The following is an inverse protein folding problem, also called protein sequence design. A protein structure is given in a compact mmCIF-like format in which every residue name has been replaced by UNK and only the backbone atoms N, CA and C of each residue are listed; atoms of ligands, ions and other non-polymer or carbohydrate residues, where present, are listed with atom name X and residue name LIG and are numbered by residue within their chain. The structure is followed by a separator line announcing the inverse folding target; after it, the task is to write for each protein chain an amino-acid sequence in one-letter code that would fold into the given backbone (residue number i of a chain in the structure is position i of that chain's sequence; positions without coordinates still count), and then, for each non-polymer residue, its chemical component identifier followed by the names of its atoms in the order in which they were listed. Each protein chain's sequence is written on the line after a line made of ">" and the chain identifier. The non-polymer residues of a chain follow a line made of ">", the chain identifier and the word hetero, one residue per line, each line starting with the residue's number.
data_IF_402438711543
#
_entry.id   IF_402438711543
#
_cell.length_a   1.000
_cell.length_b   1.000
_cell.length_c   1.000
_cell.angle_alpha   90.00
_cell.angle_beta   90.00
_cell.angle_gamma   90.00
#
_symmetry.space_group_name_H-M   'P 1'
#
loop_
_entity.id
_entity.type
_entity.pdbx_description
1 polymer ?
#
# COMPACT_ATOMS: atom_id res chain seq x y z
N UNK A 1 28.97 29.16 45.89
CA UNK A 1 29.04 29.51 44.52
C UNK A 1 28.49 28.36 43.74
N UNK A 2 26.93 29.00 42.78
CA UNK A 2 26.47 28.03 42.23
C UNK A 2 27.21 28.05 41.11
N UNK A 3 27.07 26.42 41.07
CA UNK A 3 27.39 25.81 39.46
C UNK A 3 26.53 25.53 38.13
N UNK A 4 27.13 26.77 37.34
CA UNK A 4 26.17 26.87 35.89
C UNK A 4 26.22 25.54 35.09
N UNK A 5 24.46 25.42 35.09
CA UNK A 5 24.55 24.19 34.51
C UNK A 5 24.55 25.01 32.57
N UNK A 6 24.94 24.38 31.54
CA UNK A 6 24.65 24.31 30.21
C UNK A 6 23.88 24.32 30.05
N UNK A 7 23.11 24.88 29.28
CA UNK A 7 21.68 24.48 28.25
C UNK A 7 21.34 23.28 27.45
N UNK A 8 20.51 22.77 27.27
CA UNK A 8 20.77 22.16 26.08
C UNK A 8 20.25 22.62 25.16
N UNK A 9 21.12 22.50 23.91
CA UNK A 9 21.24 22.32 22.28
C UNK A 9 19.70 21.88 21.69
N UNK A 10 19.07 22.81 21.43
CA UNK A 10 18.05 22.63 20.97
C UNK A 10 18.13 22.27 19.13
N UNK A 11 18.01 20.89 18.66
CA UNK A 11 18.31 20.09 17.65
C UNK A 11 16.90 20.52 16.39
N UNK A 12 17.43 21.89 15.81
CA UNK A 12 16.62 22.33 14.76
C UNK A 12 17.03 21.02 13.16
N UNK A 13 16.76 19.72 13.12
CA UNK A 13 17.08 19.07 12.27
C UNK A 13 16.63 18.86 11.17
N UNK A 14 15.15 18.70 11.47
CA UNK A 14 14.26 18.21 10.70
C UNK A 14 13.42 19.14 9.11
N UNK A 15 14.13 20.29 9.31
CA UNK A 15 13.35 20.89 8.35
C UNK A 15 14.38 21.33 7.26
N UNK A 16 15.55 21.22 7.81
CA UNK A 16 16.45 21.40 6.49
C UNK A 16 16.94 20.53 5.67
N UNK A 17 16.83 19.41 5.72
CA UNK A 17 17.00 18.16 5.31
C UNK A 17 16.05 18.35 3.71
N UNK A 18 14.86 19.05 3.30
CA UNK A 18 14.04 19.49 2.19
C UNK A 18 14.71 20.54 1.71
N UNK A 19 15.15 21.29 2.12
CA UNK A 19 15.62 22.42 1.05
C UNK A 19 16.51 22.52 0.24
N UNK A 20 17.28 21.41 -0.14
CA UNK A 20 18.42 21.23 -1.09
C UNK A 20 17.71 20.77 -2.34
N UNK A 21 16.64 19.76 -2.17
CA UNK A 21 15.75 19.35 -3.42
C UNK A 21 14.78 20.48 -3.99
N UNK A 22 14.62 20.80 -3.06
CA UNK A 22 13.56 21.35 -3.92
C UNK A 22 13.64 23.65 -4.03
N UNK A 23 14.32 23.85 -4.34
CA UNK A 23 15.56 25.13 -4.95
C UNK A 23 14.80 25.61 -6.33
N UNK A 24 13.45 24.55 -7.12
CA UNK A 24 13.18 25.38 -8.49
C UNK A 24 12.00 26.15 -8.47
N UNK A 25 11.36 26.80 -7.37
CA UNK A 25 10.09 27.28 -7.51
C UNK A 25 10.57 28.81 -7.33
N UNK A 26 10.98 29.43 -8.33
CA UNK A 26 10.97 30.78 -8.57
C UNK A 26 10.08 31.57 -9.40
N UNK A 27 9.03 32.18 -8.86
CA UNK A 27 8.32 33.04 -10.02
C UNK A 27 8.55 34.19 -10.64
N UNK A 28 8.59 33.88 -11.88
CA UNK A 28 8.90 35.04 -12.53
C UNK A 28 7.83 35.49 -13.39
N UNK A 29 7.11 36.84 -13.19
CA UNK A 29 6.16 37.70 -14.12
C UNK A 29 6.85 37.84 -15.86
N UNK A 30 5.82 37.52 -16.44
CA UNK A 30 6.43 37.50 -17.86
C UNK A 30 5.11 37.82 -18.54
N UNK A 31 4.63 39.06 -18.39
CA UNK A 31 3.27 39.97 -19.20
C UNK A 31 2.47 39.35 -18.31
N UNK A 32 1.82 39.73 -17.41
CA UNK A 32 0.87 39.60 -16.16
C UNK A 32 0.07 38.26 -16.34
N UNK A 33 0.50 37.46 -16.85
CA UNK A 33 0.41 35.43 -16.19
C UNK A 33 1.08 35.03 -15.53
N UNK A 34 0.58 34.97 -14.46
CA UNK A 34 1.53 33.85 -13.08
C UNK A 34 1.58 32.71 -13.88
N UNK A 35 2.93 32.62 -14.56
CA UNK A 35 3.36 31.16 -15.07
C UNK A 35 3.97 30.36 -13.88
N UNK A 36 3.34 29.36 -13.15
CA UNK A 36 3.70 28.45 -12.29
C UNK A 36 4.49 27.60 -13.05
N UNK A 37 5.83 27.93 -13.06
CA UNK A 37 6.31 26.34 -13.46
C UNK A 37 6.21 25.36 -12.51
N UNK A 38 5.64 24.27 -13.02
CA UNK A 38 5.70 22.99 -12.27
C UNK A 38 6.55 22.76 -11.36
N UNK A 39 6.89 22.91 -10.08
CA UNK A 39 8.31 22.62 -9.33
C UNK A 39 8.86 21.23 -10.07
N UNK A 40 10.13 21.14 -10.38
CA UNK A 40 10.96 19.79 -9.73
C UNK A 40 10.75 19.29 -8.97
N UNK A 41 9.97 17.87 -9.21
CA UNK A 41 9.77 17.01 -7.88
C UNK A 41 10.48 15.67 -7.67
N UNK A 42 11.10 15.29 -6.48
CA UNK A 42 11.64 14.24 -6.94
C UNK A 42 10.66 13.01 -7.42
N UNK A 43 10.90 11.97 -8.15
CA UNK A 43 9.77 10.59 -8.20
C UNK A 43 10.45 9.58 -7.81
N UNK A 44 9.82 8.53 -7.45
CA UNK A 44 10.54 6.99 -6.86
C UNK A 44 9.37 6.55 -8.09
N UNK A 45 9.97 4.60 -7.99
CA UNK A 45 9.10 3.78 -8.20
C UNK A 45 9.77 2.47 -7.48
N UNK A 46 8.47 2.19 -6.67
CA UNK A 46 8.67 1.41 -5.82
C UNK A 46 8.07 0.59 -5.57
N UNK A 47 8.99 -1.52 -5.48
CA UNK A 47 8.06 -2.40 -5.50
C UNK A 47 7.37 -2.71 -4.07
N UNK A 48 6.37 -2.70 -3.89
CA UNK A 48 5.67 -2.84 -2.51
C UNK A 48 5.75 -4.58 -2.61
N UNK A 49 5.87 -5.29 -1.36
CA UNK A 49 5.60 -6.73 -0.85
C UNK A 49 6.65 -7.47 -1.71
N UNK A 50 8.17 -7.16 -1.73
CA UNK A 50 8.68 -7.96 -2.50
C UNK A 50 9.92 -6.85 -2.31
N UNK A 51 11.13 -8.35 -1.80
CA UNK A 51 12.89 -7.43 -1.74
C UNK A 51 13.48 -7.92 -3.05
N UNK A 52 12.64 -8.06 -3.89
CA UNK A 52 13.05 -8.31 -5.20
C UNK A 52 12.56 -7.48 -6.48
N UNK A 53 13.43 -6.56 -7.08
CA UNK A 53 13.04 -5.75 -7.93
C UNK A 53 11.80 -6.23 -9.51
N UNK A 54 11.15 -5.66 -9.61
CA UNK A 54 10.34 -6.01 -10.78
C UNK A 54 8.91 -7.47 -10.60
N UNK A 55 9.25 -7.27 -9.15
CA UNK A 55 7.85 -8.35 -8.51
C UNK A 55 7.34 -7.54 -7.74
N UNK A 56 6.34 -8.07 -6.60
CA UNK A 56 5.21 -7.16 -5.80
C UNK A 56 4.38 -6.52 -6.50
N UNK A 57 3.68 -4.91 -6.04
CA UNK A 57 2.89 -4.06 -6.58
C UNK A 57 3.57 -2.84 -6.66
N UNK A 58 4.05 -2.83 -8.11
CA UNK A 58 4.85 -0.90 -8.30
C UNK A 58 3.52 -0.39 -8.31
N UNK A 59 4.49 0.99 -7.70
CA UNK A 59 3.72 2.43 -7.03
C UNK A 59 4.66 3.44 -7.51
N UNK A 60 4.00 4.08 -8.25
CA UNK A 60 5.10 5.66 -7.97
C UNK A 60 4.90 6.40 -7.09
N UNK A 61 5.96 7.20 -6.44
CA UNK A 61 6.16 8.05 -5.28
C UNK A 61 6.42 9.77 -5.90
N UNK A 62 5.79 10.56 -6.03
CA UNK A 62 6.02 11.85 -5.99
C UNK A 62 6.31 12.81 -4.85
N UNK A 63 7.13 12.99 -4.59
CA UNK A 63 7.53 13.64 -2.98
C UNK A 63 7.58 15.38 -3.58
N UNK A 64 6.44 16.09 -3.03
CA UNK A 64 5.88 17.66 -3.42
C UNK A 64 6.46 18.79 -2.46
N UNK A 65 6.40 19.78 -2.82
CA UNK A 65 6.92 20.65 -1.59
C UNK A 65 5.71 20.83 -0.03
N UNK A 66 5.98 21.03 0.64
CA UNK A 66 4.75 21.77 1.61
C UNK A 66 3.82 22.71 1.22
N UNK A 67 4.13 23.63 0.38
CA UNK A 67 3.49 24.94 -0.33
C UNK A 67 2.09 23.46 -0.91
N UNK A 68 0.75 24.08 -0.09
CA UNK A 68 -0.42 23.60 -0.69
C UNK A 68 -0.49 23.83 -2.12
N UNK A 69 0.02 25.33 -2.29
CA UNK A 69 -0.96 26.21 -3.68
C UNK A 69 -0.29 24.75 -5.04
N UNK A 70 0.91 24.05 -4.73
CA UNK A 70 1.38 23.39 -5.55
C UNK A 70 0.52 22.05 -5.80
N UNK A 71 -0.40 21.65 -4.84
CA UNK A 71 -1.25 20.41 -4.86
C UNK A 71 -2.24 20.25 -5.78
N UNK A 72 -2.11 20.98 -6.72
CA UNK A 72 -3.17 20.98 -7.71
C UNK A 72 -3.73 19.45 -8.68
N UNK A 73 -4.96 19.23 -8.23
CA UNK A 73 -5.55 18.15 -8.27
C UNK A 73 -5.03 17.35 -9.61
N UNK A 74 -5.45 18.29 -10.78
CA UNK A 74 -5.48 18.31 -12.24
C UNK A 74 -3.81 18.19 -12.63
N UNK A 75 -2.73 18.66 -11.93
CA UNK A 75 -1.55 17.80 -11.88
C UNK A 75 -1.25 16.45 -11.74
N UNK A 76 -1.93 16.20 -10.32
CA UNK A 76 -1.93 15.09 -9.75
C UNK A 76 -2.53 13.75 -10.24
N UNK A 77 -3.43 14.12 -11.34
CA UNK A 77 -4.40 13.10 -12.10
C UNK A 77 -3.49 12.91 -12.98
N UNK A 78 -2.82 13.96 -13.91
CA UNK A 78 -2.33 13.80 -14.93
C UNK A 78 -0.66 12.91 -15.36
N UNK A 79 -0.11 13.55 -14.16
CA UNK A 79 1.11 12.99 -13.30
C UNK A 79 0.88 10.73 -13.47
N UNK A 80 -0.45 10.59 -12.56
CA UNK A 80 -0.78 9.14 -12.43
C UNK A 80 -1.51 8.87 -13.77
N UNK A 81 -1.44 9.06 -14.64
CA UNK A 81 -2.15 9.06 -15.90
C UNK A 81 -1.23 8.68 -16.70
N UNK A 82 0.08 9.48 -16.49
CA UNK A 82 1.54 9.74 -17.64
C UNK A 82 2.33 8.69 -16.73
N UNK A 83 2.13 8.26 -15.57
CA UNK A 83 3.28 7.03 -14.70
C UNK A 83 1.61 5.51 -15.09
N UNK A 84 0.77 5.28 -15.02
CA UNK A 84 0.26 3.84 -15.48
C UNK A 84 0.35 3.15 -14.83
N UNK A 85 0.74 3.21 -13.67
CA UNK A 85 0.42 1.99 -12.34
C UNK A 85 -0.49 1.80 -11.40
N UNK A 86 -1.28 1.13 -11.24
CA UNK A 86 -2.07 0.91 -10.40
C UNK A 86 -2.32 2.04 -9.78
N UNK A 87 -1.92 2.73 -9.14
CA UNK A 87 -1.34 4.32 -8.08
C UNK A 87 -0.27 4.68 -8.07
N UNK A 88 -0.48 5.86 -8.16
CA UNK A 88 0.73 6.96 -7.86
C UNK A 88 0.52 7.63 -6.61
N UNK A 89 0.83 7.71 -5.87
CA UNK A 89 1.39 8.26 -4.32
C UNK A 89 1.68 9.77 -4.86
N UNK A 90 1.50 10.36 -3.91
CA UNK A 90 1.80 12.08 -3.73
C UNK A 90 2.21 12.56 -2.70
N UNK A 91 3.13 12.76 -2.04
CA UNK A 91 3.66 12.77 -0.23
C UNK A 91 4.08 13.86 -0.06
N UNK A 92 3.72 14.97 1.25
CA UNK A 92 4.54 16.35 1.15
C UNK A 92 4.69 16.51 2.44
N UNK A 93 5.84 16.74 3.60
CA UNK A 93 6.00 16.87 4.76
C UNK A 93 5.31 18.04 5.06
N UNK A 94 4.31 18.02 6.18
CA UNK A 94 3.80 18.83 7.32
C UNK A 94 4.39 19.41 8.29
N UNK A 95 4.72 20.74 8.30
CA UNK A 95 5.48 21.61 9.44
C UNK A 95 4.43 20.48 10.54
N UNK A 96 4.56 20.48 11.67
CA UNK A 96 4.14 20.06 12.90
C UNK A 96 4.00 21.21 14.08
N UNK A 97 3.50 21.34 14.78
CA UNK A 97 2.95 22.57 15.80
C UNK A 97 3.62 21.33 16.78
N UNK A 98 4.56 22.22 17.82
CA UNK A 98 5.00 21.73 18.92
C UNK A 98 4.61 21.37 19.97
N UNK A 99 3.33 20.95 19.77
CA UNK A 99 1.92 20.43 20.92
C UNK A 99 1.80 18.86 20.07
N UNK A 100 1.96 18.71 19.09
CA UNK A 100 1.93 17.76 18.50
C UNK A 100 2.64 16.88 17.63
N UNK A 101 4.09 17.22 18.34
CA UNK A 101 5.17 16.42 17.94
C UNK A 101 5.45 15.32 18.97
N UNK A 102 4.92 14.30 18.51
CA UNK A 102 5.36 13.08 19.19
C UNK A 102 6.56 12.83 18.53
N UNK A 103 7.36 12.80 19.67
CA UNK A 103 9.01 12.41 19.36
C UNK A 103 9.27 11.07 18.40
N UNK A 104 10.17 11.45 17.67
CA UNK A 104 10.63 10.75 16.47
C UNK A 104 9.11 10.32 15.09
N UNK A 105 8.61 10.76 15.11
CA UNK A 105 7.54 10.45 14.26
C UNK A 105 7.43 11.68 13.34
N UNK A 106 7.36 11.20 12.05
CA UNK A 106 7.52 12.62 11.02
C UNK A 106 6.13 12.88 10.42
N UNK A 107 5.55 14.02 10.44
CA UNK A 107 4.30 13.96 9.55
C UNK A 107 4.31 14.25 8.10
N UNK A 108 3.28 13.53 7.81
CA UNK A 108 3.10 13.81 6.09
C UNK A 108 1.55 13.52 5.53
N UNK A 109 1.54 14.22 4.89
CA UNK A 109 0.11 14.43 3.79
C UNK A 109 0.80 13.00 2.47
N UNK A 110 -0.82 12.97 2.54
CA UNK A 110 -0.96 11.87 1.76
C UNK A 110 -1.48 11.63 0.68
N UNK A 111 -1.96 11.40 -0.82
CA UNK A 111 -2.56 11.36 -1.75
C UNK A 111 -2.60 10.25 -2.44
N UNK A 112 -3.70 9.64 -3.13
CA UNK A 112 -3.62 8.81 -3.92
C UNK A 112 -4.14 8.73 -5.76
N UNK A 113 -3.50 8.74 -6.44
CA UNK A 113 -4.27 8.27 -7.93
C UNK A 113 -3.98 7.19 -8.82
N UNK A 114 -5.26 7.26 -9.36
CA UNK A 114 -5.55 6.10 -10.18
C UNK A 114 -5.16 6.95 -11.83
N UNK A 115 -4.77 5.66 -13.07
CA UNK A 115 -5.07 6.76 -14.20
C UNK A 115 -5.86 6.93 -14.94
N UNK A 116 -7.18 6.29 -14.23
CA UNK A 116 -8.63 6.81 -14.23
C UNK A 116 -8.77 8.16 -13.90
N UNK A 117 -7.97 8.98 -13.66
CA UNK A 117 -8.85 10.24 -13.31
C UNK A 117 -9.13 10.01 -12.10
N UNK A 118 -8.88 9.30 -10.82
CA UNK A 118 -9.75 9.32 -9.50
C UNK A 118 -8.84 9.35 -8.57
N UNK A 119 -9.28 9.94 -7.50
CA UNK A 119 -8.38 10.10 -6.41
C UNK A 119 -9.05 8.67 -5.56
N UNK A 120 -8.30 8.18 -5.00
CA UNK A 120 -8.33 6.74 -3.84
C UNK A 120 -8.76 7.41 -2.58
N UNK A 121 -9.37 6.59 -1.46
CA UNK A 121 -9.57 7.24 -0.40
C UNK A 121 -8.40 6.08 0.59
N UNK A 122 -8.01 4.97 0.05
CA UNK A 122 -7.21 4.58 1.00
C UNK A 122 -6.64 3.56 0.15
N UNK A 123 -4.95 3.75 -0.33
CA UNK A 123 -4.19 2.48 -1.06
C UNK A 123 -2.93 1.59 0.01
N UNK A 124 -3.16 0.67 0.32
CA UNK A 124 -2.03 0.18 0.95
C UNK A 124 -0.82 -0.01 0.33
N UNK A 125 -0.39 -0.61 -0.89
CA UNK A 125 0.86 -1.07 -1.49
C UNK A 125 1.50 0.59 -1.64
N UNK A 126 0.69 1.49 -2.26
CA UNK A 126 0.78 2.87 -2.44
C UNK A 126 1.66 3.37 -1.13
N UNK A 127 0.96 3.18 -0.05
CA UNK A 127 1.50 3.68 1.08
C UNK A 127 2.66 2.94 1.42
N UNK A 128 2.93 2.44 1.16
CA UNK A 128 4.30 1.05 1.55
C UNK A 128 5.01 1.55 0.64
N UNK A 129 5.01 1.96 -0.66
CA UNK A 129 6.05 2.55 -1.47
C UNK A 129 6.38 3.80 -1.13
N UNK A 130 5.05 4.48 -0.78
CA UNK A 130 5.37 6.18 -0.21
C UNK A 130 6.34 5.85 1.20
N UNK A 131 6.46 5.33 1.90
CA UNK A 131 7.23 4.95 3.07
C UNK A 131 8.29 4.88 2.69
N UNK A 132 8.73 4.00 1.67
CA UNK A 132 9.82 3.17 0.82
C UNK A 132 10.48 4.15 0.55
N UNK A 133 9.96 5.37 -0.69
CA UNK A 133 10.83 6.35 -0.93
C UNK A 133 10.73 7.14 0.04
N UNK A 134 10.16 7.61 1.25
CA UNK A 134 10.36 8.51 1.81
C UNK A 134 11.70 8.45 2.74
N UNK A 135 11.83 6.70 3.18
CA UNK A 135 12.77 6.73 4.25
C UNK A 135 13.89 6.17 3.19
N UNK A 136 14.57 5.94 1.62
CA UNK A 136 15.49 5.95 1.00
C UNK A 136 15.57 7.60 0.70
N UNK A 137 14.71 8.58 0.56
CA UNK A 137 15.50 9.56 0.60
C UNK A 137 15.98 9.90 1.53
N UNK A 138 15.63 10.03 2.74
CA UNK A 138 16.17 10.50 4.24
C UNK A 138 17.31 9.52 4.53
N UNK A 139 17.51 8.39 4.50
CA UNK A 139 18.75 7.53 4.63
C UNK A 139 19.66 8.38 3.84
N UNK A 140 19.33 8.50 2.64
CA UNK A 140 20.58 8.77 1.46
C UNK A 140 21.06 10.20 1.03
N UNK A 141 20.27 10.86 2.37
CA UNK A 141 20.69 13.05 2.58
C UNK A 141 21.88 12.45 3.21
N UNK A 142 23.07 13.53 2.73
CA UNK A 142 23.85 13.94 3.22
C UNK A 142 24.14 14.11 4.39
N UNK A 143 22.75 15.14 5.00
CA UNK A 143 22.62 16.05 6.27
C UNK A 143 21.62 14.76 7.34
N UNK A 144 21.69 13.73 6.82
CA UNK A 144 20.90 12.88 8.26
C UNK A 144 21.83 11.79 8.63
N UNK A 145 21.18 11.85 9.44
CA UNK A 145 21.94 10.98 11.01
C UNK A 145 21.66 9.23 10.18
N UNK A 146 22.84 8.70 10.47
CA UNK A 146 22.52 7.34 10.01
C UNK A 146 21.21 6.47 11.14
N UNK A 147 20.06 6.41 10.24
CA UNK A 147 18.69 5.92 10.83
C UNK A 147 18.39 5.16 10.20
N UNK A 148 18.06 3.50 10.54
CA UNK A 148 17.79 2.64 9.98
C UNK A 148 16.24 2.27 10.29
N UNK A 149 15.75 2.67 10.85
CA UNK A 149 14.22 3.39 11.34
C UNK A 149 13.61 4.81 10.97
N UNK A 150 12.53 4.58 10.59
CA UNK A 150 11.94 5.46 10.48
C UNK A 150 10.00 5.37 10.84
N UNK A 151 9.25 6.31 11.44
CA UNK A 151 7.48 6.13 11.36
C UNK A 151 7.20 7.00 10.98
N UNK A 152 6.31 7.32 10.17
CA UNK A 152 5.68 8.31 9.69
C UNK A 152 4.30 8.26 10.21
N UNK A 153 3.49 9.55 10.33
CA UNK A 153 1.98 9.56 9.93
C UNK A 153 1.56 10.86 9.03
N UNK A 154 0.57 9.79 8.28
CA UNK A 154 0.74 9.92 6.67
C UNK A 154 -0.74 10.81 7.42
N UNK A 155 -1.15 11.77 7.55
CA UNK A 155 -2.45 12.58 7.26
C UNK A 155 -3.41 12.49 5.97
N UNK A 156 -4.01 11.81 5.97
CA UNK A 156 -4.95 11.61 4.43
C UNK A 156 -6.56 12.50 4.50
N UNK A 157 -6.94 12.87 3.11
CA UNK A 157 -8.33 13.63 2.76
C UNK A 157 -9.30 12.58 3.78
N UNK A 158 -9.54 11.35 3.28
CA UNK A 158 -10.35 10.51 4.08
C UNK A 158 -10.26 9.39 4.87
N UNK A 159 -9.32 8.95 4.88
CA UNK A 159 -9.26 7.58 5.84
C UNK A 159 -8.71 8.09 6.98
N UNK A 160 -8.39 9.26 7.49
CA UNK A 160 -8.13 9.97 8.54
C UNK A 160 -6.20 9.80 8.54
N UNK A 161 -5.60 9.56 9.52
CA UNK A 161 -3.94 9.14 9.75
C UNK A 161 -3.82 7.92 9.84
N UNK A 162 -2.65 7.38 9.19
CA UNK A 162 -1.67 6.31 8.79
C UNK A 162 -0.75 6.21 9.55
N UNK A 163 -0.49 6.21 11.32
CA UNK A 163 0.65 5.25 11.07
C UNK A 163 1.35 4.21 10.50
N UNK A 164 2.95 4.67 10.44
CA UNK A 164 3.52 3.49 9.17
C UNK A 164 5.30 3.28 9.96
N UNK A 165 5.35 2.46 10.20
CA UNK A 165 6.72 2.50 10.08
C UNK A 165 7.24 1.32 9.09
N UNK A 166 8.94 1.79 9.21
CA UNK A 166 9.45 1.31 8.37
C UNK A 166 11.26 1.25 9.00
N UNK A 167 11.26 -0.24 8.76
CA UNK A 167 12.99 -0.74 9.11
C UNK A 167 13.84 -0.89 7.93
N UNK A 168 14.92 -0.35 7.85
CA UNK A 168 16.15 -0.71 6.80
C UNK A 168 16.38 -2.17 6.75
N UNK A 169 16.13 -3.18 5.45
CA UNK A 169 16.83 -4.12 5.08
C UNK A 169 17.99 -4.41 5.05
N UNK A 170 18.43 -5.92 4.29
CA UNK A 170 20.14 -5.60 4.28
C UNK A 170 20.65 -5.08 3.06
N UNK A 171 19.63 -4.43 2.01
CA UNK A 171 20.42 -3.64 1.14
C UNK A 171 19.54 -2.05 1.48
N UNK A 172 20.48 -0.70 0.90
CA UNK A 172 19.55 0.68 1.65
C UNK A 172 18.57 1.07 0.70
N UNK A 173 18.34 0.07 -0.44
CA UNK A 173 17.23 0.93 -1.29
C UNK A 173 16.08 -0.32 -0.94
N UNK A 174 16.00 -1.32 0.44
CA UNK A 174 14.96 -2.21 0.75
C UNK A 174 14.67 -1.53 2.38
N UNK A 175 13.44 -1.75 2.51
CA UNK A 175 12.47 -1.40 3.47
C UNK A 175 11.53 -2.65 3.93
N UNK A 176 11.64 -2.94 5.22
CA UNK A 176 10.53 -3.60 5.62
C UNK A 176 9.76 -2.50 6.08
N UNK A 177 7.84 -2.20 5.60
CA UNK A 177 7.26 -1.14 6.36
C UNK A 177 6.11 -2.60 6.70
N UNK A 178 5.64 -1.51 8.10
CA UNK A 178 4.54 -2.28 8.89
C UNK A 178 3.36 -1.27 8.78
N UNK A 179 1.84 -1.48 8.51
CA UNK A 179 0.64 -0.80 8.69
C UNK A 179 -0.18 -1.60 9.31
N UNK A 180 -0.88 -0.73 9.88
CA UNK A 180 -2.62 -1.09 10.50
C UNK A 180 -2.82 -1.42 10.03
N UNK A 181 -4.47 -2.12 10.36
CA UNK A 181 -5.87 -1.74 10.10
C UNK A 181 -6.75 -3.00 10.38
N UNK A 182 -8.37 -2.13 10.83
CA UNK A 182 -9.26 -2.97 11.14
C UNK A 182 -9.28 -4.09 10.02
N UNK A 183 -9.42 -5.16 11.31
CA UNK A 183 -9.96 -6.68 11.06
C UNK A 183 -11.22 -6.51 9.70
N UNK A 184 -11.15 -7.01 8.27
CA UNK A 184 -12.67 -7.13 7.56
C UNK A 184 -13.36 -8.14 7.69
N UNK A 185 -14.08 -8.94 8.34
CA UNK A 185 -14.91 -10.20 8.27
C UNK A 185 -15.05 -10.52 7.01
N UNK A 186 -15.17 -12.28 6.80
CA UNK A 186 -16.26 -12.43 5.43
C UNK A 186 -17.38 -12.99 5.96
N UNK A 187 -18.67 -12.74 5.03
CA UNK A 187 -19.93 -13.66 5.02
C UNK A 187 -20.12 -14.51 4.30
N UNK A 188 -20.35 -15.32 4.31
CA UNK A 188 -21.20 -16.43 3.85
C UNK A 188 -22.04 -16.31 2.91
N UNK A 189 -21.74 -16.80 1.59
CA UNK A 189 -22.84 -15.92 0.45
C UNK A 189 -24.06 -17.31 0.43
N UNK A 190 -25.44 -16.75 0.83
CA UNK A 190 -26.34 -17.49 0.72
C UNK A 190 -26.95 -17.81 -0.68
N UNK A 191 -26.72 -16.98 -1.17
CA UNK A 191 -27.15 -17.16 -2.85
C UNK A 191 -26.16 -18.47 -3.43
N UNK A 192 -26.62 -20.02 -3.40
CA UNK A 192 -25.75 -20.68 -4.47
C UNK A 192 -26.11 -20.33 -5.58
N UNK A 193 -27.18 -19.74 -6.53
CA UNK A 193 -26.38 -19.79 -7.89
C UNK A 193 -25.99 -18.65 -7.99
N UNK A 194 -25.56 -17.71 -7.15
CA UNK A 194 -24.72 -17.08 -7.43
C UNK A 194 -23.22 -17.44 -6.87
N UNK A 195 -22.99 -18.26 -6.05
CA UNK A 195 -22.07 -19.00 -5.71
C UNK A 195 -21.17 -20.27 -6.62
N UNK A 196 -22.73 -20.82 -7.33
CA UNK A 196 -21.88 -21.19 -8.36
C UNK A 196 -21.41 -20.52 -9.88
N UNK A 197 -22.17 -19.49 -9.78
CA UNK A 197 -21.59 -18.54 -11.13
C UNK A 197 -20.59 -17.80 -10.39
N UNK A 198 -20.01 -17.53 -9.93
CA UNK A 198 -18.49 -16.85 -9.21
C UNK A 198 -17.73 -18.19 -9.23
N UNK A 199 -17.35 -19.66 -8.93
CA UNK A 199 -16.62 -20.86 -9.12
C UNK A 199 -16.93 -20.70 -10.81
N UNK A 200 -18.14 -21.00 -11.49
CA UNK A 200 -17.74 -20.87 -12.87
C UNK A 200 -17.20 -19.83 -13.26
N UNK A 201 -16.95 -18.91 -13.12
CA UNK A 201 -15.95 -17.37 -13.53
C UNK A 201 -14.77 -17.92 -12.84
N UNK A 202 -14.79 -18.24 -12.13
CA UNK A 202 -12.88 -18.33 -11.78
C UNK A 202 -12.22 -19.53 -11.90
N UNK A 203 -13.56 -20.52 -12.63
CA UNK A 203 -12.62 -21.42 -13.64
C UNK A 203 -12.79 -22.83 -12.74
N UNK A 204 -13.25 -23.11 -11.84
CA UNK A 204 -13.64 -24.14 -10.34
C UNK A 204 -14.88 -24.68 -10.45
N UNK A 205 -15.35 -26.21 -9.97
CA UNK A 205 -16.30 -26.37 -9.51
C UNK A 205 -16.69 -25.34 -8.24
N UNK A 206 -18.05 -25.25 -8.38
CA UNK A 206 -19.17 -25.20 -7.23
C UNK A 206 -18.66 -26.49 -6.02
N UNK A 207 -18.10 -27.67 -6.15
CA UNK A 207 -17.83 -28.53 -5.48
C UNK A 207 -16.19 -28.37 -4.76
N UNK A 208 -15.63 -28.02 -5.67
CA UNK A 208 -14.39 -27.48 -5.03
C UNK A 208 -14.02 -26.20 -4.06
N UNK A 209 -15.20 -25.31 -4.17
CA UNK A 209 -14.67 -24.61 -3.26
C UNK A 209 -15.27 -24.95 -1.82
N UNK A 210 -14.33 -24.54 -1.13
CA UNK A 210 -14.87 -25.17 0.46
C UNK A 210 -15.70 -24.06 1.34
N UNK A 211 -15.75 -22.43 0.54
CA UNK A 211 -16.24 -21.69 1.42
C UNK A 211 -16.17 -20.42 -0.21
N UNK A 212 -17.39 -19.90 -0.19
CA UNK A 212 -18.31 -18.61 -0.85
C UNK A 212 -18.42 -17.77 -0.02
N UNK A 213 -18.14 -16.76 -0.04
CA UNK A 213 -18.46 -15.24 0.80
C UNK A 213 -18.29 -14.10 0.23
N UNK A 214 -18.49 -12.70 0.78
CA UNK A 214 -18.20 -11.56 0.98
C UNK A 214 -17.43 -10.78 1.95
N UNK A 215 -16.48 -9.78 1.53
CA UNK A 215 -15.61 -9.43 2.31
C UNK A 215 -16.61 -8.15 2.86
N UNK A 216 -16.46 -7.72 4.01
CA UNK A 216 -17.04 -6.53 4.38
C UNK A 216 -16.35 -5.35 4.25
N UNK A 217 -15.09 -5.62 4.17
CA UNK A 217 -14.42 -4.35 3.79
C UNK A 217 -14.40 -4.30 1.85
N UNK A 218 -15.16 -3.01 0.86
CA UNK A 218 -14.62 -3.32 -0.75
C UNK A 218 -15.26 -4.22 -1.03
N UNK A 219 -16.24 -4.97 -0.48
CA UNK A 219 -17.57 -6.07 -1.20
C UNK A 219 -16.61 -6.50 -2.34
N UNK A 220 -15.52 -7.36 -1.80
CA UNK A 220 -14.91 -8.41 -2.74
C UNK A 220 -15.64 -9.54 -2.53
N UNK A 221 -15.52 -10.60 -3.14
CA UNK A 221 -15.88 -12.01 -2.98
C UNK A 221 -14.84 -12.79 -3.14
N UNK A 222 -14.97 -13.85 -1.93
CA UNK A 222 -14.19 -14.63 -1.48
C UNK A 222 -14.24 -15.67 -1.99
N UNK A 223 -13.36 -17.27 -2.40
CA UNK A 223 -13.62 -18.31 -2.97
C UNK A 223 -12.31 -18.69 -1.96
N UNK A 224 -12.83 -19.93 -1.33
CA UNK A 224 -11.55 -20.86 -0.77
C UNK A 224 -11.64 -21.75 -1.29
N UNK A 225 -10.70 -22.09 -2.01
CA UNK A 225 -10.08 -23.63 -2.40
C UNK A 225 -9.50 -24.73 -1.11
N UNK A 226 -9.62 -25.81 -1.35
CA UNK A 226 -8.17 -26.70 -0.83
C UNK A 226 -7.03 -26.75 -1.27
N UNK A 227 -6.94 -27.01 -2.25
CA UNK A 227 -5.83 -26.84 -3.21
C UNK A 227 -4.99 -25.51 -3.08
N UNK A 228 -3.67 -25.17 -2.95
CA UNK A 228 -2.84 -24.38 -3.07
C UNK A 228 -2.18 -24.31 -4.46
N UNK A 229 -1.79 -25.48 -5.35
CA UNK A 229 -1.21 -25.84 -6.59
C UNK A 229 -2.31 -24.69 -7.61
N UNK A 230 -3.42 -25.23 -7.20
CA UNK A 230 -4.87 -24.73 -7.95
C UNK A 230 -4.76 -23.02 -8.37
N UNK A 231 -4.36 -22.71 -7.30
CA UNK A 231 -4.57 -21.54 -6.97
C UNK A 231 -3.74 -20.69 -8.46
N UNK A 232 -2.68 -21.21 -8.23
CA UNK A 232 -1.65 -20.33 -9.32
C UNK A 232 -2.27 -20.46 -11.00
N UNK A 233 -2.36 -21.77 -11.30
CA UNK A 233 -3.44 -22.14 -12.51
C UNK A 233 -4.46 -21.30 -12.96
N UNK A 234 -5.29 -20.81 -11.93
CA UNK A 234 -6.62 -20.45 -12.22
C UNK A 234 -6.59 -19.28 -13.46
N UNK A 235 -7.50 -19.51 -14.53
CA UNK A 235 -7.44 -19.12 -15.42
C UNK A 235 -9.20 -18.22 -15.44
N UNK A 236 -9.55 -17.56 -14.82
CA UNK A 236 -10.90 -16.47 -14.86
C UNK A 236 -11.35 -16.07 -16.39
N UNK A 237 -12.56 -16.38 -16.07
CA UNK A 237 -13.43 -15.33 -17.44
C UNK A 237 -13.62 -14.16 -16.82
N UNK A 238 -12.82 -13.07 -16.89
CA UNK A 238 -13.39 -11.66 -16.80
C UNK A 238 -14.66 -11.04 -17.36
N UNK A 239 -15.62 -11.90 -18.61
CA UNK A 239 -16.74 -11.30 -18.72
C UNK A 239 -17.55 -11.91 -18.16
N UNK A 240 -17.34 -13.51 -17.63
CA UNK A 240 -18.68 -14.07 -16.50
C UNK A 240 -18.25 -13.00 -15.07
N UNK A 241 -16.78 -12.78 -14.66
CA UNK A 241 -16.81 -12.65 -13.78
C UNK A 241 -17.42 -10.75 -13.24
N UNK A 242 -17.77 -9.90 -14.85
CA UNK A 242 -18.70 -8.93 -14.49
C UNK A 242 -20.00 -9.18 -14.87
N UNK A 243 -20.52 -10.57 -14.73
CA UNK A 243 -22.02 -10.63 -15.04
C UNK A 243 -22.90 -10.18 -13.94
N UNK A 244 -23.84 -10.18 -14.66
CA UNK A 244 -25.50 -9.81 -13.55
C UNK A 244 -25.81 -11.03 -12.68
N UNK A 245 -25.08 -12.27 -13.14
CA UNK A 245 -25.33 -13.66 -11.80
C UNK A 245 -24.61 -13.36 -10.97
N UNK A 246 -23.16 -12.99 -11.34
CA UNK A 246 -22.09 -12.70 -10.23
C UNK A 246 -22.66 -11.60 -9.01
N UNK A 247 -23.07 -10.86 -9.78
CA UNK A 247 -23.48 -9.37 -9.39
C UNK A 247 -22.64 -8.40 -8.90
N UNK A 248 -23.23 -7.47 -8.41
CA UNK A 248 -21.99 -6.54 -7.55
C UNK A 248 -20.88 -6.69 -6.90
N UNK A 249 -20.20 -6.10 -7.03
CA UNK A 249 -18.61 -6.37 -5.88
C UNK A 249 -17.45 -5.65 -6.82
N UNK A 250 -16.33 -5.55 -6.02
CA UNK A 250 -15.17 -4.90 -6.65
C UNK A 250 -14.31 -5.40 -7.47
N UNK A 251 -13.91 -6.95 -6.42
CA UNK A 251 -13.31 -7.96 -7.47
C UNK A 251 -13.94 -9.38 -6.31
N UNK A 252 -13.01 -10.20 -6.98
CA UNK A 252 -12.46 -11.84 -6.52
C UNK A 252 -11.63 -11.94 -6.06
N UNK A 253 -11.32 -12.17 -4.95
CA UNK A 253 -9.89 -13.22 -4.42
C UNK A 253 -10.08 -14.62 -4.04
N UNK A 254 -9.67 -15.44 -4.60
CA UNK A 254 -9.46 -16.96 -4.65
C UNK A 254 -8.54 -17.20 -3.83
N UNK A 255 -8.31 -18.28 -3.01
CA UNK A 255 -7.37 -18.42 -2.01
C UNK A 255 -7.17 -19.86 -1.36
N UNK A 256 -6.33 -20.55 -0.89
CA UNK A 256 -6.16 -21.34 -0.25
C UNK A 256 -5.15 -21.40 1.06
N UNK A 257 -5.03 -22.99 1.92
CA UNK A 257 -3.99 -23.19 2.54
C UNK A 257 -2.75 -22.65 2.19
N UNK A 258 -1.65 -22.86 2.55
CA UNK A 258 -0.14 -22.94 2.21
C UNK A 258 0.19 -24.19 1.71
N UNK A 259 0.91 -25.16 0.90
CA UNK A 259 0.92 -26.19 0.54
C UNK A 259 1.64 -26.51 1.89
N UNK A 260 1.81 -28.23 2.34
CA UNK A 260 2.77 -28.40 3.17
C UNK A 260 4.22 -28.28 3.72
N UNK A 261 4.90 -28.65 2.38
CA UNK A 261 6.40 -28.46 2.05
C UNK A 261 6.36 -27.01 1.63
N UNK A 262 5.58 -25.81 1.66
CA UNK A 262 5.67 -24.25 1.33
C UNK A 262 5.74 -23.45 3.19
N UNK A 263 6.13 -22.13 2.64
CA UNK A 263 6.94 -21.53 3.60
C UNK A 263 5.81 -20.34 3.88
N UNK A 264 4.82 -20.69 3.03
CA UNK A 264 3.53 -19.63 2.95
C UNK A 264 2.77 -19.99 3.99
N UNK A 265 1.59 -19.60 4.74
CA UNK A 265 0.54 -20.01 5.84
C UNK A 265 -0.55 -19.89 4.54
N UNK A 266 -0.94 -19.05 3.71
CA UNK A 266 -1.84 -19.28 2.73
C UNK A 266 -1.16 -18.81 1.52
N UNK A 267 -1.95 -18.72 0.29
CA UNK A 267 -1.88 -18.29 -1.35
C UNK A 267 -3.17 -17.58 -1.07
N UNK A 268 -2.92 -17.09 -2.55
CA UNK A 268 -4.17 -15.81 -3.07
C UNK A 268 -3.52 -15.53 -4.54
N UNK A 269 -5.05 -15.13 -4.96
CA UNK A 269 -5.09 -14.39 -6.33
C UNK A 269 -6.11 -13.36 -6.69
N UNK A 270 -5.85 -12.25 -6.85
CA UNK A 270 -6.93 -11.21 -6.95
C UNK A 270 -7.12 -10.40 -8.61
N UNK A 271 -8.61 -10.75 -8.78
CA UNK A 271 -9.28 -9.82 -10.12
C UNK A 271 -10.46 -9.20 -9.68
N UNK A 272 -9.92 -7.72 -10.45
CA UNK A 272 -10.98 -6.65 -10.29
C UNK A 272 -11.56 -6.17 -11.56
N UNK A 273 -11.97 -6.97 -12.43
CA UNK A 273 -12.41 -6.21 -13.83
C UNK A 273 -13.15 -5.16 -13.93
N UNK A 274 -14.46 -5.37 -12.76
CA UNK A 274 -15.20 -4.20 -12.53
C UNK A 274 -14.47 -2.64 -12.91
N UNK A 275 -13.12 -2.47 -11.95
CA UNK A 275 -12.96 -1.38 -11.21
C UNK A 275 -11.73 -1.46 -12.41
N UNK A 276 -11.36 -1.94 -13.47
CA UNK A 276 -10.49 -1.80 -14.89
C UNK A 276 -9.00 -2.45 -14.57
N UNK A 277 -8.96 -3.59 -13.13
CA UNK A 277 -8.25 -4.29 -12.62
C UNK A 277 -8.14 -5.73 -13.28
N UNK A 278 -7.24 -5.67 -14.50
CA UNK A 278 -7.57 -7.40 -14.82
C UNK A 278 -7.10 -8.21 -13.68
N UNK A 279 -6.01 -8.49 -13.24
CA UNK A 279 -5.09 -9.11 -12.07
C UNK A 279 -4.40 -7.94 -11.04
N UNK A 280 -4.84 -7.79 -9.73
CA UNK A 280 -3.51 -6.82 -9.41
C UNK A 280 -2.60 -8.15 -8.04
N UNK A 281 -1.64 -7.54 -8.78
CA UNK A 281 -0.30 -7.97 -7.99
C UNK A 281 -0.62 -8.74 -6.65
N UNK A 282 -0.28 -7.88 -5.71
CA UNK A 282 -0.64 -7.77 -4.75
C UNK A 282 -1.91 -6.62 -3.18
N UNK A 283 -2.99 -7.65 -3.06
CA UNK A 283 -3.79 -6.80 -2.36
C UNK A 283 -3.91 -6.93 -0.99
N UNK A 284 -3.21 -5.57 -0.65
CA UNK A 284 -3.50 -5.44 1.15
C UNK A 284 -4.47 -5.35 1.83
N UNK A 285 -5.69 -5.30 1.22
CA UNK A 285 -7.02 -4.71 1.49
C UNK A 285 -7.80 -5.89 1.86
N UNK A 286 -7.57 -7.26 0.92
CA UNK A 286 -7.93 -8.22 0.71
C UNK A 286 -7.44 -8.93 1.73
N UNK A 287 -6.15 -8.90 2.29
CA UNK A 287 -5.66 -9.89 3.17
C UNK A 287 -5.53 -9.24 4.44
N UNK A 288 -6.80 -7.92 4.85
CA UNK A 288 -7.49 -7.48 5.71
C UNK A 288 -8.42 -8.76 6.77
N UNK A 289 -9.29 -9.20 5.19
CA UNK A 289 -9.97 -10.26 5.14
C UNK A 289 -9.40 -11.61 5.58
N UNK A 290 -8.32 -12.03 4.72
CA UNK A 290 -8.10 -13.59 4.72
C UNK A 290 -7.00 -13.93 6.11
N UNK A 291 -6.70 -12.70 6.49
CA UNK A 291 -5.51 -13.00 8.20
C UNK A 291 -6.58 -13.52 9.11
N UNK A 292 -7.94 -13.31 9.00
CA UNK A 292 -9.17 -13.09 10.45
C UNK A 292 -9.56 -14.97 9.88
N UNK A 293 -9.90 -14.75 8.74
CA UNK A 293 -9.90 -15.85 8.26
C UNK A 293 -9.32 -17.12 8.23
N UNK A 294 -8.12 -17.14 7.90
CA UNK A 294 -7.06 -18.11 8.14
C UNK A 294 -6.64 -18.54 9.31
N UNK A 295 -6.85 -17.28 10.34
CA UNK A 295 -6.01 -17.57 11.28
C UNK A 295 -7.28 -18.65 12.38
N UNK A 296 -8.40 -18.37 12.09
CA UNK A 296 -9.81 -18.94 12.42
C UNK A 296 -9.85 -20.61 12.36
N UNK A 297 -10.07 -20.75 10.60
CA UNK A 297 -10.66 -21.89 9.93
C UNK A 297 -9.30 -22.82 9.39
N UNK A 298 -8.54 -22.16 9.47
CA UNK A 298 -7.28 -23.27 8.86
C UNK A 298 -6.44 -23.55 9.46
N UNK A 299 -5.79 -22.50 10.74
CA UNK A 299 -4.43 -22.99 11.60
C UNK A 299 -5.08 -23.05 13.61
N UNK A 300 -6.36 -22.52 13.58
CA UNK A 300 -6.59 -23.01 15.23
C UNK A 300 -5.93 -21.76 15.99
N UNK A 301 -5.03 -20.78 15.39
CA UNK A 301 -4.27 -19.90 15.83
C UNK A 301 -4.15 -19.09 16.65
N UNK A 302 -3.61 -18.77 17.61
CA UNK A 302 -3.38 -17.77 18.59
C UNK A 302 -3.31 -16.49 18.03
N UNK A 303 -4.09 -15.27 18.57
CA UNK A 303 -3.65 -13.98 18.43
C UNK A 303 -2.18 -13.85 18.61
N UNK A 304 -1.86 -12.68 17.90
CA UNK A 304 -0.36 -12.12 17.20
C UNK A 304 0.55 -13.56 16.72
N UNK A 305 0.31 -14.16 16.11
CA UNK A 305 0.81 -15.36 15.19
C UNK A 305 1.16 -14.32 14.18
N UNK A 306 2.53 -14.28 13.89
CA UNK A 306 2.56 -14.65 11.75
C UNK A 306 2.04 -15.23 11.42
N UNK A 307 1.24 -14.70 10.00
CA UNK A 307 1.42 -15.38 9.30
C UNK A 307 1.57 -14.71 7.69
N UNK A 308 2.69 -15.77 7.18
CA UNK A 308 3.30 -15.45 5.79
C UNK A 308 2.39 -15.63 4.41
N UNK A 309 1.69 -15.30 4.41
CA UNK A 309 0.81 -14.92 2.77
C UNK A 309 1.92 -14.48 1.56
N UNK A 310 1.36 -15.57 0.63
CA UNK A 310 1.75 -14.80 -0.87
C UNK A 310 0.47 -14.47 -2.34
N UNK A 311 0.51 -13.74 -2.81
CA UNK A 311 -0.39 -13.50 -3.99
C UNK A 311 0.37 -13.83 -4.49
N UNK A 312 -0.58 -15.11 -5.98
CA UNK A 312 0.15 -15.33 -6.69
C UNK A 312 -0.16 -14.91 -8.35
N UNK A 313 -0.39 -13.79 -8.55
CA UNK A 313 -0.40 -13.16 -9.55
C UNK A 313 1.38 -13.36 -10.39
N UNK A 314 1.53 -13.04 -11.62
CA UNK A 314 2.70 -12.65 -12.43
C UNK A 314 3.75 -12.06 -11.37
N UNK A 315 3.30 -11.26 -11.25
CA UNK A 315 5.00 -10.30 -10.28
C UNK A 315 4.98 -11.13 -8.78
N UNK A 316 4.30 -11.75 -8.26
CA UNK A 316 4.13 -12.56 -7.12
C UNK A 316 4.53 -11.24 -6.13
N UNK A 317 3.52 -11.14 -4.85
CA UNK A 317 3.99 -10.86 -3.74
C UNK A 317 4.05 -11.58 -2.13
N UNK A 318 4.69 -11.03 -1.35
CA UNK A 318 4.56 -11.73 -0.39
C UNK A 318 4.62 -11.51 1.06
N UNK A 319 3.72 -11.05 1.59
CA UNK A 319 3.35 -10.09 3.28
C UNK A 319 3.27 -11.13 4.53
N UNK A 320 3.64 -10.41 5.42
CA UNK A 320 3.08 -10.73 7.25
C UNK A 320 1.79 -10.21 7.16
N UNK A 321 0.60 -11.21 7.72
CA UNK A 321 0.07 -10.81 8.28
C UNK A 321 -0.26 -11.18 9.89
N UNK A 322 -0.61 -10.73 10.55
CA UNK A 322 -0.44 -10.52 12.31
C UNK A 322 -2.16 -9.80 12.82
N UNK A 323 -3.16 -10.75 13.01
CA UNK A 323 -3.84 -10.72 13.60
C UNK A 323 -3.74 -10.69 15.06
N UNK A 324 -3.95 -9.06 15.60
CA UNK A 324 -3.69 -8.47 17.08
C UNK A 324 -5.09 -8.98 17.85
N UNK A 325 -5.11 -9.00 19.43
CA UNK A 325 -5.96 -9.04 20.14
C UNK A 325 -7.17 -8.25 20.10
N UNK A 326 -6.44 -7.19 19.88
CA UNK A 326 -8.04 -5.68 19.55
C UNK A 326 -8.94 -5.79 18.92
N UNK A 327 -8.62 -6.80 17.96
CA UNK A 327 -9.35 -6.75 16.63
C UNK A 327 -8.62 -6.13 15.42
N UNK A 328 -7.69 -5.49 15.23
CA UNK A 328 -6.85 -5.70 14.13
C UNK A 328 -6.01 -6.51 13.31
N UNK A 329 -5.38 -6.40 12.12
CA UNK A 329 -4.92 -6.86 11.29
C UNK A 329 -3.29 -5.71 11.01
N UNK A 330 -2.15 -6.25 11.26
CA UNK A 330 -0.70 -5.52 10.97
C UNK A 330 -0.49 -6.47 9.74
N UNK A 331 -0.08 -5.65 9.09
CA UNK A 331 0.45 -6.04 7.56
C UNK A 331 2.20 -5.24 7.53
N UNK A 332 2.53 -6.74 7.04
CA UNK A 332 3.82 -5.86 7.24
C UNK A 332 4.53 -6.51 5.36
N UNK A 333 5.27 -5.68 5.08
CA UNK A 333 5.93 -6.47 3.72
C UNK A 333 7.20 -5.60 3.44
N UNK A 334 8.25 -6.40 2.76
CA UNK A 334 9.08 -5.53 2.46
C UNK A 334 8.97 -4.77 0.84
N UNK A 335 9.99 -4.15 1.07
CA UNK A 335 9.53 -3.11 -0.38
C UNK A 335 11.03 -2.95 -0.85
N UNK A 336 10.91 -2.33 -2.28
CA UNK A 336 12.03 -1.87 -2.90
C UNK A 336 12.43 -0.59 -3.65
N UNK A 337 12.99 0.03 -3.81
CA UNK A 337 13.44 1.32 -4.60
C UNK A 337 13.58 0.30 -5.87
N UNK A 338 13.45 0.89 -7.24
CA UNK A 338 13.51 0.19 -8.30
C UNK A 338 14.03 1.22 -9.21
N UNK A 339 13.73 2.75 -9.35
CA UNK A 339 13.67 3.78 -9.99
C UNK A 339 13.89 5.26 -9.14
N UNK A 340 14.59 5.93 -9.10
CA UNK A 340 14.43 7.63 -8.36
C UNK A 340 15.09 8.31 -9.38
N UNK A 341 14.37 9.68 -9.81
CA UNK A 341 14.30 10.59 -10.45
C UNK A 341 13.85 12.16 -10.36
N UNK A 342 13.76 13.45 -11.11
CA UNK A 342 12.74 14.01 -11.30
C UNK A 342 11.69 14.26 -12.30
N UNK A 343 10.82 14.85 -12.04
CA UNK A 343 9.84 15.34 -12.71
C UNK A 343 9.99 16.38 -13.40
N UNK A 344 9.50 16.82 -14.07
CA UNK A 344 9.76 18.32 -15.11
C UNK A 344 8.97 18.78 -15.19
#
# INVERSE_FOLDING_TARGET
>A
MPAVVPAASRTRSGARCLKVCLRGAHSRTRNGRRVVHAPCAPIYVCDAFTSVPFRGNPASVVVLPSDETLHDENYMMNVALEQNHSETAFVWPIESKAEEEEEGVLVYGLRWFTPGRVEVELCGHATVAATTALSHMLSTSPESEEKSQYSFRFKTKWSGELLVNATQADDATKWRVSMDFPAAPVNEMDDEARALAVCEAVGVTRQSAVFVGTTALNNDIMVVLDDAEAIGALTPDMQKLMSDTVGQHRGVIVCAAGADDSDEDFVSRFWGPRVGIEEDPVTGSAHCSLAPYFKDVLLGASDNRPMRAAQLSDRRGVLTAICKDDGRVQLEGDAVVVLCGSLL
#
